data_IF_959713805895
#
_entry.id   IF_959713805895
#
_cell.length_a   1.000
_cell.length_b   1.000
_cell.length_c   1.000
_cell.angle_alpha   90.00
_cell.angle_beta   90.00
_cell.angle_gamma   90.00
#
_symmetry.space_group_name_H-M   'P 1'
#
loop_
_entity.id
_entity.type
_entity.pdbx_description
1 polymer ?
#
# COMPACT_ATOMS: atom_id res chain seq x y z
N UNK A 1 -17.00 10.54 -22.86
CA UNK A 1 -16.57 9.55 -23.33
C UNK A 1 -15.51 9.58 -24.91
N UNK A 2 -14.27 9.26 -24.76
CA UNK A 2 -13.54 9.06 -25.99
C UNK A 2 -14.09 8.65 -27.05
N UNK A 3 -14.57 9.44 -27.36
CA UNK A 3 -14.53 8.95 -29.16
C UNK A 3 -13.42 7.82 -29.23
N UNK A 4 -13.68 6.54 -29.77
CA UNK A 4 -12.75 5.54 -30.30
C UNK A 4 -12.72 5.23 -31.37
N UNK A 5 -13.54 5.85 -32.36
CA UNK A 5 -13.83 5.82 -33.61
C UNK A 5 -12.76 5.73 -34.86
N UNK A 6 -12.04 6.81 -33.88
CA UNK A 6 -10.80 7.59 -34.92
C UNK A 6 -9.34 6.55 -34.79
N UNK A 7 -8.73 5.75 -35.82
CA UNK A 7 -7.89 4.76 -35.57
C UNK A 7 -6.89 5.81 -35.58
N UNK A 8 -6.39 6.94 -35.52
CA UNK A 8 -5.41 7.70 -35.77
C UNK A 8 -4.79 8.22 -34.30
N UNK A 9 -6.14 8.82 -33.83
CA UNK A 9 -5.91 8.89 -32.55
C UNK A 9 -5.67 8.14 -31.57
N UNK A 10 -5.98 6.41 -31.95
CA UNK A 10 -6.07 5.32 -30.99
C UNK A 10 -4.31 5.15 -30.91
N UNK A 11 -3.79 5.16 -31.98
CA UNK A 11 -2.40 5.12 -32.72
C UNK A 11 -1.64 6.44 -32.10
N UNK A 12 -1.45 7.39 -31.92
CA UNK A 12 -1.27 8.21 -31.07
C UNK A 12 -0.90 8.17 -29.73
N UNK A 13 -2.31 8.01 -28.91
CA UNK A 13 -2.57 7.83 -27.84
C UNK A 13 -1.39 6.33 -27.14
N UNK A 14 -1.95 5.18 -28.31
CA UNK A 14 -0.24 4.24 -27.67
C UNK A 14 0.69 4.53 -27.66
N UNK A 15 1.37 5.40 -29.24
CA UNK A 15 2.68 5.07 -29.18
C UNK A 15 2.84 6.54 -27.64
N UNK A 16 1.77 7.50 -27.38
CA UNK A 16 2.35 8.34 -26.26
C UNK A 16 2.77 7.50 -25.20
N UNK A 17 1.60 6.33 -24.80
CA UNK A 17 1.19 5.64 -23.38
C UNK A 17 2.81 4.63 -23.53
N UNK A 18 3.87 4.29 -24.87
CA UNK A 18 4.54 3.53 -24.96
C UNK A 18 5.64 4.48 -24.62
N UNK A 19 5.78 5.55 -25.12
CA UNK A 19 7.07 6.59 -24.53
C UNK A 19 6.81 6.68 -22.95
N UNK A 20 5.90 7.15 -22.88
CA UNK A 20 5.48 7.41 -20.93
C UNK A 20 5.80 6.06 -20.40
N UNK A 21 5.97 4.80 -20.74
CA UNK A 21 6.40 3.58 -20.10
C UNK A 21 7.45 3.14 -19.92
N UNK A 22 8.13 3.90 -21.57
CA UNK A 22 9.53 3.45 -21.57
C UNK A 22 10.23 4.78 -20.16
N UNK A 23 10.17 5.58 -20.33
CA UNK A 23 10.50 6.34 -19.12
C UNK A 23 10.65 5.94 -18.01
N UNK A 24 9.26 5.40 -17.83
CA UNK A 24 8.91 5.29 -16.32
C UNK A 24 9.64 3.56 -16.00
N UNK A 25 10.16 3.24 -17.04
CA UNK A 25 11.41 1.89 -17.28
C UNK A 25 12.46 1.62 -17.15
N UNK A 26 13.19 3.29 -17.33
CA UNK A 26 14.51 3.26 -17.26
C UNK A 26 15.13 3.07 -15.18
N UNK A 27 14.15 4.07 -14.70
CA UNK A 27 14.66 4.10 -12.95
C UNK A 27 15.52 2.69 -13.10
N UNK A 28 14.35 1.71 -13.37
CA UNK A 28 14.18 0.41 -12.95
C UNK A 28 15.43 -0.66 -13.90
N UNK A 29 15.66 -0.08 -14.82
CA UNK A 29 16.96 -0.62 -15.30
C UNK A 29 18.23 -0.07 -15.24
N UNK A 30 17.97 0.93 -14.69
CA UNK A 30 19.71 1.18 -13.93
C UNK A 30 19.73 0.55 -12.64
N UNK A 31 18.35 0.73 -11.93
CA UNK A 31 18.60 0.14 -10.52
C UNK A 31 19.40 -1.79 -11.13
N UNK A 32 18.79 -2.41 -11.78
CA UNK A 32 18.99 -3.90 -12.10
C UNK A 32 20.18 -3.93 -12.55
N UNK A 33 20.81 -3.29 -13.31
CA UNK A 33 22.02 -3.01 -14.35
C UNK A 33 23.41 -2.72 -12.93
N UNK A 34 22.71 -1.71 -12.42
CA UNK A 34 23.90 -1.50 -11.26
C UNK A 34 23.97 -2.43 -10.23
N UNK A 35 23.12 -3.34 -9.54
CA UNK A 35 22.93 -4.23 -8.51
C UNK A 35 23.72 -5.21 -9.24
N UNK A 36 23.96 -5.66 -10.50
CA UNK A 36 24.31 -6.73 -11.30
C UNK A 36 25.86 -6.05 -11.29
N UNK A 37 26.53 -5.45 -10.85
CA UNK A 37 27.92 -5.21 -11.32
C UNK A 37 29.01 -5.11 -10.09
N UNK A 38 29.70 -5.25 -10.36
CA UNK A 38 30.86 -5.60 -9.15
C UNK A 38 31.02 -4.48 -8.62
N UNK A 39 31.53 -4.70 -7.63
CA UNK A 39 31.31 -3.39 -6.50
C UNK A 39 32.89 -2.38 -6.75
N UNK A 40 32.92 -1.30 -6.98
CA UNK A 40 33.71 -0.48 -7.54
C UNK A 40 33.63 -0.11 -8.90
N UNK A 41 32.82 -0.92 -10.20
CA UNK A 41 32.49 -0.41 -11.27
C UNK A 41 31.93 0.70 -11.57
N UNK A 42 32.72 1.88 -11.64
CA UNK A 42 32.54 3.30 -11.98
C UNK A 42 31.76 3.06 -13.27
N UNK A 43 31.96 2.06 -14.22
CA UNK A 43 31.49 1.89 -15.60
C UNK A 43 29.73 2.92 -15.65
N UNK A 44 29.35 3.66 -16.72
CA UNK A 44 28.15 4.39 -17.35
C UNK A 44 27.29 3.29 -16.72
N UNK A 45 26.24 3.58 -15.66
CA UNK A 45 24.90 3.05 -15.41
C UNK A 45 23.99 2.83 -16.53
N UNK A 46 24.28 2.87 -17.92
CA UNK A 46 23.19 2.39 -18.49
C UNK A 46 24.06 1.50 -19.18
N UNK A 47 25.74 1.17 -19.34
CA UNK A 47 26.04 -0.29 -20.07
C UNK A 47 25.79 -1.13 -18.92
N UNK A 48 24.95 -2.37 -19.39
CA UNK A 48 24.94 -4.05 -18.92
C UNK A 48 26.20 -4.42 -18.13
N UNK A 49 26.52 -4.84 -17.01
CA UNK A 49 27.41 -5.20 -16.83
C UNK A 49 28.21 -6.40 -17.91
N UNK A 50 29.52 -6.69 -17.69
CA UNK A 50 30.02 -7.53 -18.60
C UNK A 50 30.05 -9.18 -17.79
N UNK A 51 29.82 -8.74 -16.31
CA UNK A 51 29.65 -10.57 -15.88
C UNK A 51 28.83 -9.79 -14.63
N UNK A 52 28.08 -10.79 -14.61
CA UNK A 52 26.43 -10.55 -13.46
C UNK A 52 27.01 -10.90 -12.32
N UNK A 53 26.96 -10.31 -10.97
CA UNK A 53 27.04 -10.71 -9.91
C UNK A 53 26.12 -10.45 -9.00
N UNK A 54 25.39 -11.94 -8.60
CA UNK A 54 24.64 -12.20 -7.79
C UNK A 54 24.62 -12.28 -6.35
N UNK A 55 26.12 -12.41 -5.88
CA UNK A 55 26.69 -12.84 -4.95
C UNK A 55 26.40 -11.12 -4.02
N UNK A 56 26.05 -10.07 -4.64
CA UNK A 56 25.57 -8.88 -4.05
C UNK A 56 24.37 -8.50 -3.40
N UNK A 57 23.43 -9.73 -3.75
CA UNK A 57 22.23 -9.99 -3.33
C UNK A 57 22.31 -10.70 -1.76
N UNK A 58 22.86 -11.64 -2.06
CA UNK A 58 23.56 -12.19 -0.52
C UNK A 58 24.41 -11.60 0.78
N UNK A 59 25.09 -10.61 -0.02
CA UNK A 59 25.80 -9.92 1.02
C UNK A 59 24.75 -8.45 1.39
N UNK A 60 24.12 -8.37 0.60
CA UNK A 60 23.22 -6.84 0.84
C UNK A 60 22.29 -7.53 1.98
N UNK A 61 21.82 -8.80 2.42
CA UNK A 61 20.83 -9.28 3.04
C UNK A 61 21.74 -9.47 4.04
N UNK A 62 22.77 -10.09 4.24
CA UNK A 62 23.30 -9.96 5.37
C UNK A 62 24.18 -8.93 6.23
N UNK A 63 24.70 -7.96 4.84
CA UNK A 63 25.35 -7.13 5.53
C UNK A 63 24.16 -6.21 5.76
N UNK A 64 22.96 -5.56 5.86
CA UNK A 64 22.01 -5.09 6.40
C UNK A 64 20.76 -5.61 7.15
N UNK A 65 21.34 -6.99 6.97
CA UNK A 65 20.62 -7.70 8.50
C UNK A 65 19.02 -7.36 7.91
N UNK A 66 18.52 -7.60 5.98
CA UNK A 66 17.61 -7.52 5.62
C UNK A 66 16.20 -8.09 6.17
N UNK A 67 16.79 -9.59 6.25
CA UNK A 67 15.91 -10.41 7.07
C UNK A 67 14.92 -9.84 8.51
N UNK A 68 15.69 -9.64 9.34
CA UNK A 68 14.98 -8.79 10.24
C UNK A 68 13.82 -7.96 9.84
N UNK A 69 14.43 -7.15 9.29
CA UNK A 69 13.92 -6.02 8.62
C UNK A 69 12.98 -6.71 7.92
N UNK A 70 12.73 -7.38 6.98
CA UNK A 70 11.66 -7.77 6.32
C UNK A 70 10.70 -8.76 7.10
N UNK A 71 11.25 -9.21 8.01
CA UNK A 71 9.76 -9.75 8.94
C UNK A 71 9.09 -8.58 9.88
N UNK A 72 10.00 -7.64 10.28
CA UNK A 72 9.19 -6.88 10.97
C UNK A 72 8.29 -5.60 9.99
N UNK A 73 8.46 -5.40 8.89
CA UNK A 73 7.82 -4.66 7.64
C UNK A 73 6.89 -5.28 7.24
N UNK A 74 6.71 -7.13 7.36
CA UNK A 74 5.59 -7.63 6.57
C UNK A 74 4.81 -7.84 8.26
N UNK A 75 4.92 -8.37 9.01
CA UNK A 75 4.06 -8.32 10.17
C UNK A 75 3.17 -7.17 10.29
N UNK A 76 3.92 -5.88 9.93
CA UNK A 76 3.33 -4.69 10.72
C UNK A 76 2.40 -4.38 9.14
N UNK A 77 2.71 -4.81 7.83
CA UNK A 77 1.72 -4.81 6.68
C UNK A 77 0.84 -5.68 6.91
N UNK A 78 1.17 -6.48 6.86
CA UNK A 78 0.00 -7.77 7.19
C UNK A 78 -0.82 -7.39 8.20
N UNK A 79 -0.55 -7.35 9.30
CA UNK A 79 -1.49 -7.27 10.45
C UNK A 79 -2.60 -6.19 10.14
N UNK A 80 -1.87 -4.80 10.07
CA UNK A 80 -2.49 -3.59 9.66
C UNK A 80 -3.66 -3.83 8.15
N UNK A 81 -2.93 -4.39 7.79
CA UNK A 81 -4.01 -4.88 6.42
C UNK A 81 -5.44 -5.15 6.74
N UNK A 82 -5.17 -6.55 7.14
CA UNK A 82 -6.27 -7.46 8.01
C UNK A 82 -7.27 -6.83 8.90
N UNK A 83 -6.82 -5.98 9.59
CA UNK A 83 -7.31 -4.89 10.29
C UNK A 83 -8.15 -3.81 9.83
N UNK A 84 -7.23 -3.07 8.95
CA UNK A 84 -8.17 -2.42 7.89
C UNK A 84 -9.22 -2.88 6.72
N UNK A 85 -8.81 -4.46 6.58
CA UNK A 85 -10.01 -4.69 5.57
C UNK A 85 -11.40 -4.79 6.87
N UNK A 86 -11.36 -5.32 8.30
CA UNK A 86 -12.38 -6.09 8.94
C UNK A 86 -12.71 -4.22 9.73
N UNK A 87 -11.86 -3.91 10.16
CA UNK A 87 -12.37 -2.46 10.53
C UNK A 87 -13.60 -1.80 9.42
N UNK A 88 -12.86 -1.31 8.85
CA UNK A 88 -13.13 -0.73 7.61
C UNK A 88 -14.34 -1.08 6.80
N UNK A 89 -14.60 -2.61 6.37
CA UNK A 89 -15.52 -2.94 5.79
C UNK A 89 -16.88 -2.84 6.82
N UNK A 90 -17.05 -3.46 8.38
CA UNK A 90 -17.81 -3.28 9.21
C UNK A 90 -18.10 -1.94 9.79
N UNK A 91 -17.35 -0.99 10.03
CA UNK A 91 -17.38 0.63 9.67
C UNK A 91 -18.29 1.31 8.22
N UNK A 92 -17.61 0.85 7.57
CA UNK A 92 -18.30 1.36 6.08
C UNK A 92 -19.67 1.08 6.10
N UNK A 93 -20.04 -0.19 6.60
CA UNK A 93 -21.51 -1.10 5.55
C UNK A 93 -22.41 -0.52 6.19
N UNK A 94 -22.81 0.31 7.89
CA UNK A 94 -24.07 0.78 8.44
C UNK A 94 -24.00 2.22 7.78
N UNK A 95 -22.84 2.77 7.85
CA UNK A 95 -22.34 4.57 7.11
C UNK A 95 -22.90 4.27 5.67
N UNK A 96 -22.93 3.28 4.91
CA UNK A 96 -23.02 3.36 3.57
C UNK A 96 -24.57 3.24 3.40
N UNK A 97 -25.72 2.13 4.44
CA UNK A 97 -26.85 1.63 4.16
C UNK A 97 -27.70 2.38 5.55
N UNK A 98 -27.15 2.74 6.57
CA UNK A 98 -28.20 3.90 7.36
C UNK A 98 -27.92 5.08 7.27
N UNK A 99 -29.06 6.11 6.83
CA UNK A 99 -29.20 7.37 6.76
C UNK A 99 -29.59 8.28 7.71
N UNK A 100 -29.16 7.66 8.99
CA UNK A 100 -29.27 8.68 10.28
C UNK A 100 -28.16 9.65 10.29
N UNK A 101 -28.62 10.72 10.91
CA UNK A 101 -27.92 12.70 11.15
C UNK A 101 -26.86 12.03 11.24
N UNK A 102 -26.82 10.78 12.49
CA UNK A 102 -25.21 10.36 13.40
C UNK A 102 -24.50 9.52 12.20
N UNK A 103 -25.01 8.85 11.11
CA UNK A 103 -24.08 8.03 10.36
C UNK A 103 -23.25 9.20 9.34
N UNK A 104 -24.18 9.96 9.05
CA UNK A 104 -23.65 10.81 8.20
C UNK A 104 -22.97 11.84 8.44
N UNK A 105 -22.73 12.33 10.18
CA UNK A 105 -21.77 13.26 10.93
C UNK A 105 -20.55 11.93 11.36
N UNK A 106 -20.56 10.71 11.37
CA UNK A 106 -19.36 9.84 11.88
C UNK A 106 -18.68 9.90 10.46
N UNK A 107 -19.96 9.64 9.41
CA UNK A 107 -18.84 9.69 8.26
C UNK A 107 -18.16 10.95 7.21
N UNK A 108 -18.73 11.98 7.36
CA UNK A 108 -18.01 13.23 7.38
C UNK A 108 -17.40 13.87 8.27
N UNK A 109 -16.73 13.09 9.45
CA UNK A 109 -15.50 13.26 10.69
C UNK A 109 -14.87 12.53 9.51
N UNK A 110 -14.79 10.73 9.48
CA UNK A 110 -13.73 10.66 8.24
C UNK A 110 -13.14 10.97 7.62
N UNK A 111 -13.97 11.52 6.40
CA UNK A 111 -13.38 12.38 5.20
C UNK A 111 -12.49 13.40 6.07
N UNK A 112 -13.08 14.14 6.52
CA UNK A 112 -12.40 15.40 7.51
C UNK A 112 -11.00 15.13 8.04
N UNK A 113 -10.78 14.06 8.33
CA UNK A 113 -9.82 13.81 8.83
C UNK A 113 -8.88 13.73 7.65
N UNK A 114 -8.98 12.72 6.41
CA UNK A 114 -8.03 12.72 5.56
C UNK A 114 -7.32 14.19 5.45
N UNK A 115 -8.17 15.06 5.25
CA UNK A 115 -7.39 16.45 4.93
C UNK A 115 -6.54 16.79 6.08
N UNK A 116 -5.97 16.58 6.99
CA UNK A 116 -5.71 16.59 7.93
C UNK A 116 -3.99 16.35 7.30
N UNK A 117 -2.62 17.22 7.27
CA UNK A 117 -1.94 16.42 7.11
C UNK A 117 -1.14 15.40 7.88
N UNK A 118 -0.41 14.41 8.09
CA UNK A 118 0.09 13.28 9.57
C UNK A 118 0.61 13.52 9.95
N UNK A 119 2.00 14.46 9.48
CA UNK A 119 2.96 15.30 10.33
C UNK A 119 2.74 16.17 10.75
N UNK A 120 1.35 16.45 11.03
CA UNK A 120 1.40 18.10 11.78
C UNK A 120 0.63 17.57 13.53
N UNK A 121 0.59 16.08 13.25
CA UNK A 121 0.38 15.27 14.54
C UNK A 121 1.03 14.65 15.34
N UNK A 122 2.53 14.46 14.31
CA UNK A 122 4.02 13.74 14.99
C UNK A 122 4.34 13.79 16.21
N UNK A 123 4.39 15.09 16.71
CA UNK A 123 5.09 15.78 18.23
C UNK A 123 4.01 15.42 19.01
N UNK A 124 2.92 15.71 19.09
CA UNK A 124 1.93 15.13 20.44
C UNK A 124 1.49 13.75 20.56
N UNK A 125 1.94 12.87 19.38
CA UNK A 125 1.71 11.97 18.86
C UNK A 125 2.37 11.10 19.66
N UNK A 126 4.11 11.77 19.12
CA UNK A 126 5.57 11.15 20.05
C UNK A 126 4.95 11.18 21.60
N UNK A 127 5.00 12.05 22.25
CA UNK A 127 4.82 12.18 23.31
C UNK A 127 3.82 11.19 24.23
N UNK A 128 2.76 11.21 23.53
CA UNK A 128 1.86 10.37 23.71
C UNK A 128 2.29 9.03 23.74
N UNK A 129 3.02 8.61 22.66
CA UNK A 129 3.47 6.78 22.13
C UNK A 129 4.64 6.50 23.49
N UNK A 130 5.26 7.73 23.76
CA UNK A 130 6.54 8.02 24.72
C UNK A 130 6.08 7.62 26.57
N UNK A 131 4.90 8.30 26.39
CA UNK A 131 3.88 8.25 27.79
C UNK A 131 3.27 6.89 28.13
N UNK A 132 2.54 6.37 26.80
CA UNK A 132 1.80 4.97 27.02
C UNK A 132 2.95 3.83 26.87
N UNK A 133 4.30 3.94 27.07
CA UNK A 133 5.63 2.89 26.99
C UNK A 133 5.11 2.28 25.75
N UNK A 134 4.85 2.63 24.62
CA UNK A 134 4.39 2.36 23.18
C UNK A 134 6.04 2.17 22.62
N UNK A 135 6.83 2.66 22.64
CA UNK A 135 8.60 2.75 21.55
C UNK A 135 8.25 1.41 21.86
N UNK A 136 9.58 1.44 20.10
CA UNK A 136 9.58 -0.01 19.82
C UNK A 136 8.55 -0.83 20.18
N UNK A 137 7.34 -1.04 19.44
CA UNK A 137 6.73 -2.47 19.54
C UNK A 137 6.16 -2.28 18.51
N UNK A 138 5.47 -3.12 17.81
CA UNK A 138 4.49 -3.43 16.41
C UNK A 138 3.15 -3.27 16.72
N UNK A 139 2.88 -3.11 18.10
CA UNK A 139 1.46 -2.24 18.39
C UNK A 139 1.48 -0.81 17.91
N UNK A 140 2.60 0.17 18.40
CA UNK A 140 2.35 1.61 18.07
C UNK A 140 2.41 1.57 16.45
N UNK A 141 2.80 1.20 16.15
CA UNK A 141 3.67 0.74 13.87
C UNK A 141 1.99 0.26 13.32
N UNK A 142 1.11 -0.46 13.96
CA UNK A 142 0.33 -1.32 13.42
C UNK A 142 -0.88 -0.40 13.63
N UNK A 143 -1.16 0.22 15.33
CA UNK A 143 -2.21 1.15 15.32
C UNK A 143 -2.23 2.71 14.31
N UNK A 144 -0.64 3.05 14.27
CA UNK A 144 -0.58 4.39 13.63
C UNK A 144 -0.86 3.96 11.92
N UNK A 145 -0.55 2.60 11.87
CA UNK A 145 -1.01 2.86 10.45
C UNK A 145 -2.57 2.27 9.72
N UNK A 146 -3.14 1.49 10.86
CA UNK A 146 -4.38 1.27 11.09
C UNK A 146 -4.99 2.86 10.99
N UNK A 147 -4.66 3.65 12.11
CA UNK A 147 -5.28 4.71 12.43
C UNK A 147 -5.27 5.84 11.01
N UNK A 148 -4.00 5.62 10.39
CA UNK A 148 -3.83 6.96 9.26
C UNK A 148 -4.81 6.75 7.80
N UNK A 149 -4.50 4.86 7.74
CA UNK A 149 -5.79 4.64 6.19
C UNK A 149 -7.06 4.16 7.05
N UNK A 150 -7.78 4.48 8.11
CA UNK A 150 -8.95 3.85 8.17
C UNK A 150 -10.10 4.76 7.57
N UNK A 151 -10.15 6.02 7.35
CA UNK A 151 -10.78 6.86 7.19
C UNK A 151 -10.93 6.86 5.18
N UNK A 152 -9.31 6.64 4.45
CA UNK A 152 -9.74 6.31 3.18
C UNK A 152 -10.49 4.45 3.13
N UNK A 153 -10.51 3.70 3.84
CA UNK A 153 -10.96 2.20 3.59
C UNK A 153 -12.13 2.71 3.90
N UNK A 154 -13.30 3.28 5.20
CA UNK A 154 -14.54 3.90 5.05
C UNK A 154 -14.76 3.95 3.90
N UNK A 155 -13.98 4.96 3.11
CA UNK A 155 -14.34 5.89 2.02
C UNK A 155 -14.91 5.03 1.06
N UNK A 156 -13.67 3.83 0.64
CA UNK A 156 -13.76 3.28 -0.88
C UNK A 156 -14.81 2.24 -0.07
N UNK A 157 -15.09 1.56 1.02
CA UNK A 157 -15.80 0.52 0.74
C UNK A 157 -17.17 1.16 1.28
N UNK A 158 -17.23 2.09 1.90
CA UNK A 158 -18.88 2.99 1.44
C UNK A 158 -19.05 3.77 0.23
N UNK A 159 -18.09 4.04 -0.32
CA UNK A 159 -18.57 4.21 -1.81
C UNK A 159 -18.86 3.12 -2.80
N UNK A 160 -18.45 1.99 -2.50
CA UNK A 160 -18.22 0.85 -3.35
C UNK A 160 -19.92 0.53 -2.96
N UNK A 161 -20.16 0.00 -1.69
CA UNK A 161 -21.45 -0.65 -1.19
C UNK A 161 -22.52 0.11 -0.85
N UNK A 162 -22.27 1.64 -1.97
CA UNK A 162 -23.51 2.41 -1.98
C UNK A 162 -23.86 2.06 -3.93
N UNK A 163 -22.75 2.18 -4.70
CA UNK A 163 -22.42 2.71 -6.04
C UNK A 163 -22.91 1.12 -6.70
N UNK A 164 -22.32 0.00 -5.98
CA UNK A 164 -22.58 -1.23 -6.86
C UNK A 164 -23.30 -2.46 -6.13
N UNK A 165 -23.68 -2.12 -4.79
CA UNK A 165 -24.00 -4.01 -4.17
C UNK A 165 -25.56 -3.19 -4.23
N UNK A 166 -26.70 -3.63 -4.57
CA UNK A 166 -28.14 -3.44 -4.80
C UNK A 166 -28.97 -3.75 -2.96
N UNK A 167 -29.63 -2.99 -2.61
CA UNK A 167 -30.43 -2.99 -1.72
C UNK A 167 -31.48 -3.99 -1.95
N UNK A 168 -31.64 -3.96 -2.64
CA UNK A 168 -32.88 -5.20 -3.15
C UNK A 168 -32.35 -6.72 -2.70
N UNK A 169 -31.16 -7.14 -3.16
CA UNK A 169 -30.19 -8.73 -2.61
C UNK A 169 -30.62 -8.32 -1.01
N UNK A 170 -30.35 -7.53 -0.31
CA UNK A 170 -29.74 -7.15 1.55
C UNK A 170 -31.34 -7.46 1.52
N UNK A 171 -32.25 -6.90 1.56
CA UNK A 171 -34.36 -6.56 1.64
C UNK A 171 -34.58 -8.09 1.17
N UNK A 172 -34.15 -9.18 -0.20
CA UNK A 172 -34.93 -10.70 0.02
C UNK A 172 -33.84 -10.90 1.04
N UNK A 173 -32.78 -11.12 1.69
CA UNK A 173 -32.03 -12.26 2.23
C UNK A 173 -33.07 -11.29 4.02
N UNK A 174 -33.39 -10.19 4.18
CA UNK A 174 -34.02 -10.07 5.47
C UNK A 174 -35.28 -10.81 5.20
N UNK A 175 -36.33 -10.86 3.90
CA UNK A 175 -37.30 -11.31 4.22
C UNK A 175 -37.41 -13.20 4.42
N UNK A 176 -36.26 -13.61 4.30
CA UNK A 176 -35.70 -15.02 4.32
C UNK A 176 -35.74 -15.11 5.72
N UNK A 177 -35.30 -14.03 6.46
CA UNK A 177 -34.80 -14.27 8.04
C UNK A 177 -33.37 -13.72 8.24
N UNK A 178 -32.69 -13.29 7.27
CA UNK A 178 -31.47 -13.53 7.59
C UNK A 178 -30.91 -12.03 8.48
N UNK A 179 -30.45 -12.31 9.90
CA UNK A 179 -29.89 -10.96 10.47
C UNK A 179 -28.43 -10.17 10.30
N UNK A 180 -28.68 -9.43 10.26
CA UNK A 180 -27.74 -8.10 9.78
C UNK A 180 -25.94 -8.45 9.80
N UNK A 181 -25.63 -9.33 11.17
CA UNK A 181 -24.78 -9.94 10.60
C UNK A 181 -24.16 -10.74 9.41
N UNK A 182 -25.28 -11.39 9.43
CA UNK A 182 -25.34 -12.70 8.70
C UNK A 182 -25.38 -11.97 7.02
N UNK A 183 -26.21 -10.97 6.88
CA UNK A 183 -26.30 -9.93 5.49
C UNK A 183 -24.86 -9.67 5.15
N UNK A 184 -24.30 -9.45 6.25
CA UNK A 184 -22.76 -8.31 5.54
C UNK A 184 -22.10 -9.92 5.38
N UNK A 185 -21.67 -10.32 6.73
CA UNK A 185 -20.80 -11.59 6.00
C UNK A 185 -20.64 -12.67 4.69
N UNK A 186 -22.35 -12.77 4.38
CA UNK A 186 -22.66 -14.01 3.98
C UNK A 186 -22.68 -13.55 2.36
N UNK A 187 -23.37 -12.05 2.31
CA UNK A 187 -23.58 -11.33 1.19
C UNK A 187 -22.39 -10.12 0.74
N UNK A 188 -22.64 -9.30 1.76
CA UNK A 188 -22.45 -7.50 1.21
C UNK A 188 -20.60 -8.23 1.13
N UNK A 189 -19.90 -8.66 1.94
CA UNK A 189 -18.53 -8.76 2.37
C UNK A 189 -17.69 -9.88 1.01
N UNK A 190 -18.18 -10.83 0.86
CA UNK A 190 -17.61 -11.44 -0.85
C UNK A 190 -17.75 -10.82 -1.88
N UNK A 191 -18.67 -10.21 -1.62
CA UNK A 191 -18.88 -8.58 -3.05
C UNK A 191 -18.14 -7.75 -2.79
N UNK A 192 -17.48 -7.25 -1.79
CA UNK A 192 -16.30 -6.27 -1.79
C UNK A 192 -15.17 -6.99 -2.16
N UNK A 193 -14.90 -7.55 -2.54
CA UNK A 193 -13.75 -8.70 -3.11
C UNK A 193 -12.70 -7.11 -4.30
N UNK A 194 -13.69 -6.59 -5.09
CA UNK A 194 -13.19 -6.04 -5.76
C UNK A 194 -12.33 -4.54 -5.23
N UNK A 195 -13.08 -4.27 -4.65
CA UNK A 195 -12.32 -2.78 -3.46
C UNK A 195 -11.43 -3.20 -2.46
N UNK A 196 -11.81 -4.14 -1.91
CA UNK A 196 -10.38 -4.94 -0.80
C UNK A 196 -9.20 -5.23 -1.76
N UNK A 197 -9.39 -5.71 -2.64
CA UNK A 197 -8.27 -5.36 -3.86
C UNK A 197 -7.32 -3.64 -3.26
N UNK A 198 -8.45 -3.23 -3.73
CA UNK A 198 -7.70 -1.74 -4.68
C UNK A 198 -6.94 -1.20 -3.10
N UNK A 199 -8.05 -1.50 -2.09
CA UNK A 199 -7.69 -1.32 -0.52
C UNK A 199 -6.18 -1.45 0.32
N UNK A 200 -6.12 -2.78 -0.63
CA UNK A 200 -4.98 -3.66 -0.39
C UNK A 200 -3.43 -3.50 -1.07
N UNK A 201 -3.82 -2.96 -2.03
CA UNK A 201 -2.49 -2.48 -3.09
C UNK A 201 -2.28 -1.56 -2.37
N UNK A 202 -3.65 -0.12 -2.22
CA UNK A 202 -2.96 1.09 -1.60
C UNK A 202 -2.15 1.27 -0.50
N UNK A 203 -3.07 0.32 0.63
CA UNK A 203 -2.72 0.30 2.27
C UNK A 203 -1.36 -0.32 2.52
N UNK A 204 -1.33 -1.30 1.62
CA UNK A 204 -0.07 -2.45 1.90
C UNK A 204 1.14 -1.57 1.21
N UNK A 205 1.20 -0.94 -0.02
CA UNK A 205 2.23 -0.19 -0.30
C UNK A 205 2.87 0.69 0.33
N UNK A 206 1.53 1.24 0.66
CA UNK A 206 2.46 2.76 1.65
C UNK A 206 2.98 2.28 3.11
N UNK A 207 2.13 1.45 3.75
CA UNK A 207 2.27 0.90 4.69
C UNK A 207 4.35 0.21 5.04
N UNK A 208 4.58 -0.71 3.46
CA UNK A 208 5.72 -1.18 3.10
C UNK A 208 6.75 -0.14 3.37
N UNK A 209 6.56 0.98 2.75
CA UNK A 209 7.50 2.38 2.08
C UNK A 209 6.92 3.02 3.65
N UNK A 210 6.71 2.57 4.68
CA UNK A 210 6.95 4.04 6.15
C UNK A 210 7.93 4.23 6.03
N UNK A 211 8.64 4.88 5.88
CA UNK A 211 9.97 5.67 6.89
C UNK A 211 9.64 6.93 7.74
N UNK A 212 8.58 7.38 7.69
CA UNK A 212 8.74 8.48 8.43
C UNK A 212 8.29 8.45 10.17
N UNK A 213 6.84 7.31 10.33
CA UNK A 213 6.76 7.01 11.54
C UNK A 213 7.51 5.98 12.16
N UNK A 214 8.33 5.20 11.26
CA UNK A 214 9.04 4.11 11.77
C UNK A 214 10.27 4.89 12.42
N UNK A 215 10.60 5.50 11.65
CA UNK A 215 12.04 6.12 12.04
C UNK A 215 11.71 6.78 13.70
N UNK A 216 10.98 7.58 13.87
CA UNK A 216 10.54 8.32 14.96
C UNK A 216 9.85 7.16 16.28
N UNK A 217 8.99 6.01 16.09
CA UNK A 217 8.52 4.93 16.62
C UNK A 217 9.41 3.46 16.94
N UNK A 218 10.35 3.56 15.97
CA UNK A 218 11.00 1.76 16.03
C UNK A 218 12.30 2.43 16.36
N UNK A 219 12.36 3.13 16.87
CA UNK A 219 14.49 3.37 16.71
C UNK A 219 15.45 1.90 17.36
N UNK A 220 15.18 1.25 17.95
CA UNK A 220 15.80 0.17 18.24
C UNK A 220 15.87 -1.04 16.92
N UNK A 221 17.19 -1.06 16.82
CA UNK A 221 17.85 -1.38 15.52
C UNK A 221 16.94 -3.21 15.02
N UNK A 222 17.15 -3.53 16.44
CA UNK A 222 15.74 -4.83 16.20
C UNK A 222 14.32 -4.61 15.45
N UNK A 223 13.63 -3.49 15.52
CA UNK A 223 12.60 -3.17 15.40
C UNK A 223 12.58 -1.80 14.47
N UNK A 224 13.39 -2.06 13.36
CA UNK A 224 13.50 -1.15 11.90
C UNK A 224 12.69 -1.74 11.31
N UNK A 225 12.52 -1.41 10.34
CA UNK A 225 11.66 -1.51 8.96
C UNK A 225 12.46 -1.82 8.08
N UNK A 226 11.65 -1.86 6.86
CA UNK A 226 13.41 -2.32 5.76
C UNK A 226 13.46 -0.86 5.64
N UNK A 227 12.47 0.28 5.10
CA UNK A 227 12.60 1.15 4.68
C UNK A 227 13.58 2.01 5.83
N UNK A 228 13.57 1.87 6.92
CA UNK A 228 14.54 2.53 8.04
C UNK A 228 16.07 1.64 7.74
N UNK A 229 15.79 0.41 7.89
CA UNK A 229 17.46 -0.46 7.43
C UNK A 229 17.71 -0.16 6.13
N UNK A 230 17.19 0.55 5.04
CA UNK A 230 17.85 0.86 3.77
C UNK A 230 18.10 2.17 4.04
N UNK A 231 17.65 2.56 4.24
CA UNK A 231 18.33 4.53 4.66
C UNK A 231 19.31 4.23 5.23
N UNK A 232 19.41 3.51 6.55
CA UNK A 232 21.02 3.43 7.23
C UNK A 232 21.82 3.02 6.15
N UNK A 233 21.48 1.55 5.33
CA UNK A 233 22.43 0.70 5.03
C UNK A 233 23.07 1.79 3.90
N UNK A 234 21.89 2.62 2.90
CA UNK A 234 22.73 3.20 1.91
C UNK A 234 23.48 4.47 2.29
N UNK A 235 23.46 5.33 3.76
CA UNK A 235 24.21 6.29 4.55
C UNK A 235 25.05 5.74 4.45
N UNK A 236 25.65 4.50 4.76
CA UNK A 236 26.91 3.96 5.32
C UNK A 236 27.83 3.36 4.00
N UNK A 237 27.10 2.70 2.73
CA UNK A 237 27.53 2.42 1.55
C UNK A 237 27.34 2.91 0.17
N UNK A 238 27.32 4.69 0.17
CA UNK A 238 27.25 5.54 -0.40
C UNK A 238 28.48 4.87 -1.60
N UNK A 239 29.25 4.86 -1.24
CA UNK A 239 30.52 4.31 -2.36
C UNK A 239 30.24 2.92 -2.89
N UNK A 240 29.15 1.89 -2.92
CA UNK A 240 29.19 0.68 -3.14
C UNK A 240 27.51 1.22 -3.50
N UNK A 241 27.56 1.38 -4.83
CA UNK A 241 26.11 1.37 -5.16
C UNK A 241 25.57 0.09 -6.09
N UNK A 242 26.54 -0.68 -6.12
CA UNK A 242 25.83 -2.29 -6.80
C UNK A 242 25.21 -2.95 -5.47
N UNK A 243 25.48 -3.15 -3.68
CA UNK A 243 25.20 -3.77 -2.86
C UNK A 243 23.68 -2.90 -2.66
N UNK A 244 23.76 -1.27 -2.45
CA UNK A 244 22.73 -0.74 -2.43
C UNK A 244 21.49 -1.16 -3.10
N UNK A 245 22.33 -1.27 -4.42
CA UNK A 245 20.91 -1.32 -6.04
C UNK A 245 20.45 -2.72 -5.48
N UNK A 246 20.79 -4.04 -4.93
CA UNK A 246 20.78 -5.14 -4.79
C UNK A 246 19.59 -5.17 -3.42
N UNK A 247 19.81 -4.62 -2.62
CA UNK A 247 19.20 -4.21 -1.27
C UNK A 247 17.95 -3.60 -1.24
N UNK A 248 17.81 -2.79 -2.43
CA UNK A 248 16.40 -1.91 -2.72
C UNK A 248 15.75 -2.78 -3.58
N UNK A 249 16.43 -3.99 -4.54
CA UNK A 249 15.37 -4.92 -5.59
C UNK A 249 14.95 -5.70 -4.32
N UNK A 250 15.70 -6.33 -3.77
CA UNK A 250 15.00 -7.27 -2.60
C UNK A 250 13.79 -6.43 -2.09
N UNK A 251 13.66 -5.79 -1.16
CA UNK A 251 12.72 -4.73 -0.86
C UNK A 251 11.74 -4.34 -1.42
N UNK A 252 11.94 -3.73 -3.23
CA UNK A 252 10.93 -3.73 -3.25
C UNK A 252 9.91 -5.12 -4.29
N UNK A 253 10.53 -6.16 -4.31
CA UNK A 253 9.95 -7.41 -4.68
C UNK A 253 8.68 -7.91 -3.74
N UNK A 254 8.24 -7.83 -2.86
CA UNK A 254 6.93 -8.07 -2.20
C UNK A 254 5.72 -7.37 -2.77
N UNK A 255 5.85 -6.40 -2.44
CA UNK A 255 4.87 -5.20 -3.12
C UNK A 255 5.07 -5.22 -4.82
N UNK A 256 5.82 -5.43 -5.60
CA UNK A 256 5.45 -6.01 -6.67
C UNK A 256 5.05 -7.20 -7.03
N UNK A 257 5.36 -8.25 -6.40
CA UNK A 257 4.40 -9.34 -6.36
C UNK A 257 2.79 -9.26 -6.02
N UNK A 258 2.84 -8.32 -4.91
CA UNK A 258 1.52 -8.41 -4.56
C UNK A 258 0.79 -7.32 -5.83
N UNK A 259 1.34 -6.51 -6.08
CA UNK A 259 0.07 -5.84 -7.39
C UNK A 259 0.18 -6.79 -8.62
N UNK A 260 1.47 -7.39 -9.25
CA UNK A 260 1.25 -8.11 -9.91
C UNK A 260 0.03 -9.55 -9.88
N UNK A 261 -0.18 -10.03 -8.57
CA UNK A 261 -1.60 -10.68 -8.10
C UNK A 261 -2.24 -10.03 -8.10
N UNK A 262 -2.72 -8.63 -7.85
CA UNK A 262 -4.02 -8.08 -7.43
C UNK A 262 -4.27 -7.28 -8.56
N UNK A 263 -3.53 -6.65 -9.58
CA UNK A 263 -3.85 -5.65 -10.37
C UNK A 263 -5.37 -6.25 -11.21
N UNK A 264 -5.43 -7.23 -11.60
CA UNK A 264 -6.77 -7.59 -12.19
C UNK A 264 -8.12 -7.12 -11.44
N UNK A 265 -8.09 -6.83 -10.38
CA UNK A 265 -9.51 -6.75 -9.35
C UNK A 265 -8.96 -5.30 -8.84
N UNK A 266 -7.97 -4.88 -9.29
CA UNK A 266 -7.74 -3.05 -9.20
C UNK A 266 -8.19 -2.66 -10.10
N UNK A 267 -7.99 -3.00 -11.42
CA UNK A 267 -9.00 -2.62 -12.55
C UNK A 267 -10.16 -2.83 -12.34
N UNK A 268 -11.00 -3.90 -11.99
CA UNK A 268 -11.93 -3.78 -11.93
C UNK A 268 -12.61 -3.04 -10.82
N UNK A 269 -12.27 -2.69 -9.35
CA UNK A 269 -12.45 -2.07 -8.72
C UNK A 269 -12.55 -0.27 -9.10
N UNK A 270 -11.37 -0.03 -9.88
CA UNK A 270 -11.91 2.03 -10.34
C UNK A 270 -12.61 1.93 -11.40
N UNK A 271 -13.18 0.72 -12.07
CA UNK A 271 -13.80 0.97 -13.97
C UNK A 271 -15.37 0.74 -13.04
N UNK A 272 -15.52 0.57 -11.61
CA UNK A 272 -17.26 0.23 -11.22
C UNK A 272 -17.40 1.76 -10.79
N UNK A 273 -16.71 2.47 -10.03
CA UNK A 273 -16.60 3.74 -9.75
C UNK A 273 -16.64 5.19 -10.55
N UNK A 274 -15.98 4.59 -11.68
CA UNK A 274 -16.51 5.78 -12.65
C UNK A 274 -17.25 5.84 -14.21
N UNK A 275 -18.23 4.91 -13.99
CA UNK A 275 -19.17 4.76 -14.52
C UNK A 275 -20.73 4.67 -14.16
N UNK A 276 -21.16 6.26 -13.80
CA UNK A 276 -22.19 7.02 -13.95
C UNK A 276 -21.66 8.51 -14.24
N UNK A 277 -21.93 8.97 -15.47
CA UNK A 277 -21.89 10.15 -16.22
C UNK A 277 -23.06 9.95 -17.40
#
# INVERSE_FOLDING_TARGET
>A
VMDYTNKRKKRLFTFLALCITLVHIVPFYILVTTSLKVTGDFSSKWVFPKSIHLENFTAAWEQANLGNSFVNTFIITFVSAILLIFLGSMAAYPLARRQTKLNKYVYFIFIAVMVIPPLTALVPLYKMVVNMGMMNTYQIAILNNVAAFLPLTIFLYAGFIRSTISKELEEAARIDGAGTLTIFFKIVFPLLKPVTASILIIASVYIWNDYQFAIFFLQDKEMHTLTVTLASFFAENQNNLSLVGAAAIIAMLPMTILFLVLQKYFIAGLSSGSVKG
#
